data_IF_184716129686
#
_entry.id   IF_184716129686
#
_cell.length_a   1.000
_cell.length_b   1.000
_cell.length_c   1.000
_cell.angle_alpha   90.00
_cell.angle_beta   90.00
_cell.angle_gamma   90.00
#
_symmetry.space_group_name_H-M   'P 1'
#
loop_
_entity.id
_entity.type
_entity.pdbx_description
1 polymer ?
#
# COMPACT_ATOMS: atom_id res chain seq x y z
N UNK A 1 4.39 4.44 -7.46
CA UNK A 1 3.42 4.38 -6.17
C UNK A 1 3.43 3.53 -5.54
N UNK A 2 2.87 3.20 -4.46
CA UNK A 2 2.90 2.05 -3.17
C UNK A 2 1.49 2.43 -2.74
N UNK A 3 1.02 1.06 -2.74
CA UNK A 3 -0.90 1.13 -2.80
C UNK A 3 -0.96 0.05 -1.29
N UNK A 4 -1.93 0.93 -0.57
CA UNK A 4 -2.31 0.60 0.27
C UNK A 4 -3.38 -0.66 0.78
N UNK A 5 -3.68 -1.04 1.71
CA UNK A 5 -5.37 -2.19 1.84
C UNK A 5 -6.38 -2.24 1.14
N UNK A 6 -7.01 -1.14 1.04
CA UNK A 6 -8.35 -0.80 0.88
C UNK A 6 -8.45 -0.72 -0.75
N UNK A 7 -7.33 -0.44 -1.60
CA UNK A 7 -7.53 -0.18 -3.00
C UNK A 7 -7.73 -2.08 -3.11
N UNK A 8 -6.43 -2.39 -2.89
CA UNK A 8 -6.66 -4.01 -3.26
C UNK A 8 -7.51 -4.81 -2.47
N UNK A 9 -8.36 -4.77 -1.44
CA UNK A 9 -9.53 -5.29 -1.02
C UNK A 9 -10.48 -4.80 -1.78
N UNK A 10 -11.00 -3.72 -2.69
CA UNK A 10 -11.81 -3.40 -3.07
C UNK A 10 -11.53 -3.82 -5.02
N UNK A 11 -10.81 -4.16 -5.25
CA UNK A 11 -10.93 -3.73 -6.64
C UNK A 11 -9.36 -5.32 -7.04
N UNK A 12 -8.38 -5.62 -6.37
CA UNK A 12 -7.48 -6.42 -6.88
C UNK A 12 -8.25 -7.79 -7.75
N UNK A 13 -9.16 -8.03 -7.21
CA UNK A 13 -10.00 -8.96 -7.82
C UNK A 13 -10.89 -8.92 -8.97
N UNK A 14 -10.87 -7.43 -9.51
CA UNK A 14 -11.51 -6.88 -10.25
C UNK A 14 -10.73 -6.74 -11.63
N UNK A 15 -10.68 -7.65 -12.70
CA UNK A 15 -9.14 -7.09 -13.83
C UNK A 15 -10.44 -5.91 -14.46
N UNK A 16 -11.40 -5.27 -14.54
CA UNK A 16 -12.24 -3.98 -15.36
C UNK A 16 -11.91 -3.16 -14.47
N UNK A 17 -11.10 -3.14 -13.19
CA UNK A 17 -11.29 -2.14 -11.98
C UNK A 17 -10.49 -0.86 -12.81
N UNK A 18 -10.45 0.20 -11.43
CA UNK A 18 -9.49 1.47 -12.24
C UNK A 18 -8.45 1.05 -11.48
N UNK A 19 -8.45 -0.06 -10.33
CA UNK A 19 -7.35 -0.45 -10.10
C UNK A 19 -6.14 -0.88 -11.31
N UNK A 20 -6.90 -2.12 -11.92
CA UNK A 20 -6.19 -2.52 -12.65
C UNK A 20 -5.90 -1.63 -13.87
N UNK A 21 -6.50 -0.63 -13.84
CA UNK A 21 -6.75 0.45 -14.96
C UNK A 21 -5.14 1.37 -14.58
N UNK A 22 -4.46 1.40 -13.35
CA UNK A 22 -3.95 2.25 -13.13
C UNK A 22 -2.58 1.18 -13.28
N UNK A 23 -2.53 0.06 -12.76
CA UNK A 23 -1.56 -0.66 -12.54
C UNK A 23 -0.59 -1.16 -14.28
N UNK A 24 -2.02 -1.26 -15.29
CA UNK A 24 -1.92 -1.42 -16.58
C UNK A 24 -0.43 0.17 -17.21
N UNK A 25 -1.20 1.06 -16.96
CA UNK A 25 -0.82 2.76 -16.88
C UNK A 25 1.01 2.57 -16.13
N UNK A 26 1.16 1.89 -15.00
CA UNK A 26 1.95 2.23 -14.49
C UNK A 26 2.94 1.18 -15.34
N UNK A 27 2.68 0.06 -15.18
CA UNK A 27 3.56 -1.10 -16.40
C UNK A 27 3.92 -0.67 -17.26
N UNK A 28 3.10 -0.18 -18.38
CA UNK A 28 3.10 0.81 -19.59
C UNK A 28 4.18 1.95 -19.63
N UNK A 29 4.35 2.42 -18.58
CA UNK A 29 5.20 3.15 -18.54
C UNK A 29 6.70 3.08 -17.93
N UNK A 30 6.85 1.65 -17.21
CA UNK A 30 7.67 1.71 -16.53
C UNK A 30 8.52 1.48 -14.82
N UNK A 31 6.94 1.85 -14.80
CA UNK A 31 6.92 2.70 -13.17
C UNK A 31 6.76 1.57 -12.19
N UNK A 32 7.99 1.88 -11.18
CA UNK A 32 7.68 0.95 -10.68
C UNK A 32 6.90 0.72 -9.09
N UNK A 33 5.40 -0.59 -9.19
CA UNK A 33 4.36 -1.18 -8.20
C UNK A 33 4.97 -1.06 -6.83
N UNK A 34 4.67 -0.80 -5.44
CA UNK A 34 4.94 -0.90 -4.58
C UNK A 34 3.51 -1.48 -3.12
N UNK A 35 4.09 -2.52 -2.53
CA UNK A 35 3.28 -2.56 -1.41
C UNK A 35 4.07 -2.95 0.01
N UNK A 36 3.93 -3.30 1.01
CA UNK A 36 4.23 -3.97 2.13
C UNK A 36 3.58 -5.38 2.77
N UNK A 37 4.20 -6.06 2.95
CA UNK A 37 4.02 -7.32 3.93
C UNK A 37 2.98 -7.04 4.94
N UNK A 38 2.81 -6.49 5.31
CA UNK A 38 1.59 -6.11 6.76
C UNK A 38 0.66 -5.53 6.08
N UNK A 39 0.83 -4.54 4.65
CA UNK A 39 -0.61 -4.41 4.07
C UNK A 39 -1.03 -5.92 3.04
N UNK A 40 -0.16 -6.68 2.73
CA UNK A 40 -0.53 -7.82 1.69
C UNK A 40 -1.18 -8.84 3.04
N UNK A 41 -0.89 -8.68 4.31
CA UNK A 41 -1.41 -9.88 5.52
C UNK A 41 -3.10 -9.31 5.84
N UNK A 42 -2.97 -7.73 5.57
CA UNK A 42 -4.61 -7.30 5.80
C UNK A 42 -5.06 -7.67 4.38
N UNK A 43 -4.94 -7.72 3.54
CA UNK A 43 -5.76 -7.80 1.90
C UNK A 43 -6.13 -9.48 1.83
N UNK A 44 -5.32 -10.85 2.49
CA UNK A 44 -4.96 -11.87 2.63
C UNK A 44 -6.42 -12.78 3.48
N UNK A 45 -6.31 -11.76 4.79
CA UNK A 45 -7.41 -11.67 5.19
C UNK A 45 -8.62 -12.54 5.23
N UNK A 46 -9.39 -11.24 3.80
CA UNK A 46 -10.71 -11.73 3.42
C UNK A 46 -10.73 -12.52 2.59
N UNK A 47 -9.97 -13.54 2.64
CA UNK A 47 -10.68 -14.97 2.20
C UNK A 47 -11.91 -14.95 1.96
N UNK A 48 -12.03 -15.75 0.77
CA UNK A 48 -11.25 -16.70 -0.41
C UNK A 48 -12.21 -16.34 -1.86
N UNK A 49 -11.34 -16.88 -2.85
CA UNK A 49 -11.03 -16.10 -3.83
C UNK A 49 -9.85 -15.49 -4.20
N UNK A 50 -8.53 -15.68 -3.70
CA UNK A 50 -7.75 -14.14 -4.56
C UNK A 50 -6.77 -14.56 -5.28
N UNK A 51 -7.67 -15.38 -6.48
CA UNK A 51 -6.50 -15.68 -7.66
C UNK A 51 -5.65 -14.48 -8.13
N UNK A 52 -6.90 -13.50 -8.08
CA UNK A 52 -6.10 -12.32 -8.92
C UNK A 52 -5.74 -11.02 -8.23
N UNK A 53 -5.67 -11.51 -7.16
CA UNK A 53 -4.98 -10.71 -5.90
C UNK A 53 -3.20 -11.73 -5.92
N UNK A 54 -3.27 -12.80 -6.05
CA UNK A 54 -1.96 -13.46 -6.03
C UNK A 54 -1.20 -12.62 -7.66
N UNK A 55 -1.80 -12.71 -8.33
CA UNK A 55 -1.15 -12.34 -10.44
C UNK A 55 -1.32 -10.95 -9.98
N UNK A 56 -1.61 -10.02 -8.73
CA UNK A 56 -1.19 -8.72 -8.69
C UNK A 56 -0.07 -8.76 -8.03
N UNK A 57 0.14 -9.43 -7.34
CA UNK A 57 1.32 -8.87 -6.33
C UNK A 57 2.71 -9.59 -7.38
N UNK A 58 2.87 -10.35 -8.00
CA UNK A 58 3.87 -10.40 -9.04
C UNK A 58 4.09 -9.33 -9.95
N UNK A 59 3.56 -7.72 -9.75
CA UNK A 59 3.43 -6.93 -10.65
C UNK A 59 4.47 -6.24 -9.84
N UNK A 60 4.49 -6.28 -8.24
CA UNK A 60 4.76 -5.32 -7.20
C UNK A 60 5.73 -5.73 -6.51
N UNK A 61 6.61 -4.99 -5.86
CA UNK A 61 8.08 -5.07 -5.37
C UNK A 61 7.12 -4.93 -3.59
N UNK A 62 7.21 -5.80 -3.17
CA UNK A 62 7.01 -6.30 -1.53
C UNK A 62 8.27 -5.90 -0.24
N UNK A 63 7.64 -5.44 0.27
CA UNK A 63 8.54 -3.90 1.44
C UNK A 63 8.31 -4.87 2.88
N UNK A 64 9.49 -5.55 3.22
CA UNK A 64 9.51 -6.27 4.78
C UNK A 64 9.10 -5.22 5.75
N UNK A 65 8.95 -5.47 7.06
CA UNK A 65 9.00 -4.54 8.03
C UNK A 65 10.06 -4.76 9.19
N UNK A 66 11.27 -4.33 8.12
CA UNK A 66 12.76 -4.60 8.78
C UNK A 66 13.60 -3.05 9.74
N UNK A 67 12.58 -2.40 9.77
CA UNK A 67 13.04 -0.86 10.53
C UNK A 67 12.11 -0.95 11.17
N UNK A 68 11.91 -1.54 12.19
CA UNK A 68 11.07 -1.04 13.61
C UNK A 68 11.33 0.27 14.45
N UNK A 69 12.56 0.67 14.23
CA UNK A 69 12.89 1.66 15.06
C UNK A 69 12.39 2.88 14.45
N UNK A 70 12.39 3.38 13.20
CA UNK A 70 11.68 4.42 12.28
C UNK A 70 10.65 4.09 12.32
N UNK A 71 9.81 3.15 11.98
CA UNK A 71 8.58 2.97 12.15
C UNK A 71 7.65 3.40 13.29
N UNK A 72 8.35 2.78 14.47
CA UNK A 72 8.22 3.10 15.90
C UNK A 72 8.57 4.66 16.39
N UNK A 73 9.45 5.66 16.40
CA UNK A 73 9.69 6.59 16.04
C UNK A 73 8.29 7.59 15.52
N UNK A 74 7.86 6.95 14.20
CA UNK A 74 6.69 7.74 13.38
C UNK A 74 5.89 7.42 14.35
N UNK A 75 5.19 6.44 14.76
CA UNK A 75 4.07 5.87 15.78
C UNK A 75 4.30 7.18 16.74
N UNK A 76 5.19 7.51 17.14
CA UNK A 76 5.22 7.91 18.59
C UNK A 76 5.10 9.93 18.08
N UNK A 77 5.61 10.17 17.43
CA UNK A 77 5.84 11.41 16.76
C UNK A 77 4.38 12.13 16.07
N UNK A 78 3.71 11.11 15.62
CA UNK A 78 1.98 11.18 15.42
C UNK A 78 1.01 11.23 15.92
N UNK A 79 1.49 10.35 17.11
CA UNK A 79 0.64 10.05 17.89
C UNK A 79 -0.59 8.84 17.72
N UNK A 80 0.14 7.90 16.49
CA UNK A 80 -0.73 6.79 16.21
C UNK A 80 0.04 5.38 16.24
N UNK A 81 -1.22 4.87 16.41
CA UNK A 81 -0.91 3.20 16.78
C UNK A 81 -0.97 2.27 15.64
N UNK A 82 -1.48 2.23 14.33
CA UNK A 82 -1.19 1.50 13.09
C UNK A 82 -0.19 1.22 12.73
N UNK A 83 0.64 0.44 13.01
CA UNK A 83 2.27 -0.36 12.67
C UNK A 83 1.88 -0.44 11.44
N UNK A 84 0.83 -0.49 10.52
CA UNK A 84 0.58 -1.08 9.13
C UNK A 84 1.16 0.09 8.27
N UNK A 85 -0.13 1.00 8.61
CA UNK A 85 0.11 2.40 7.92
C UNK A 85 1.41 2.95 8.21
N UNK A 86 1.86 2.86 9.41
CA UNK A 86 3.02 4.20 9.95
C UNK A 86 4.11 3.25 8.96
N UNK A 87 4.40 1.80 9.20
CA UNK A 87 5.14 0.97 8.17
C UNK A 87 5.38 1.56 6.41
N UNK A 88 4.23 1.75 5.89
CA UNK A 88 3.51 2.06 4.63
C UNK A 88 3.93 3.34 4.55
N UNK A 89 3.99 4.71 5.31
CA UNK A 89 4.37 5.88 5.72
C UNK A 89 5.64 5.99 4.91
N UNK A 90 6.54 4.85 6.38
CA UNK A 90 8.27 5.09 6.03
C UNK A 90 9.02 4.24 4.81
N UNK A 91 7.81 3.42 4.12
CA UNK A 91 8.81 3.01 3.00
C UNK A 91 8.27 4.24 2.03
N UNK A 92 6.81 4.77 1.55
CA UNK A 92 6.88 6.04 0.74
C UNK A 92 7.50 7.39 0.27
N UNK A 93 8.17 7.31 1.76
CA UNK A 93 8.89 7.84 1.99
C UNK A 93 10.33 8.19 1.62
N UNK A 94 11.47 6.44 2.01
CA UNK A 94 12.18 6.11 1.74
C UNK A 94 12.44 6.15 0.31
N UNK A 95 11.47 5.64 -0.71
CA UNK A 95 11.41 5.53 -2.05
C UNK A 95 10.99 6.43 -2.60
N UNK A 96 10.65 7.92 -1.99
CA UNK A 96 10.37 8.58 -2.95
C UNK A 96 8.58 8.54 -3.51
N UNK A 97 7.91 8.13 -3.50
CA UNK A 97 6.89 8.04 -3.76
C UNK A 97 5.32 8.59 -2.61
N UNK A 98 3.87 8.64 -3.77
CA UNK A 98 3.00 8.55 -3.00
C UNK A 98 2.08 7.35 -2.60
N UNK A 99 1.62 7.33 -1.65
CA UNK A 99 0.61 6.30 -1.45
C UNK A 99 -0.63 6.38 -1.76
N UNK A 100 -0.93 5.47 -2.66
CA UNK A 100 -2.28 5.31 -2.93
C UNK A 100 -3.21 4.36 -1.85
N UNK A 101 -4.66 5.04 -1.49
CA UNK A 101 -5.36 4.64 -0.30
C UNK A 101 -6.97 5.25 -0.21
N UNK A 102 -7.43 4.83 0.19
CA UNK A 102 -8.61 4.82 0.50
C UNK A 102 -9.40 5.45 1.27
N UNK A 103 -8.47 6.05 2.84
CA UNK A 103 -8.56 6.34 3.90
C UNK A 103 -7.38 8.03 4.31
N UNK A 104 -7.67 8.65 3.60
CA UNK A 104 -7.34 9.97 3.47
C UNK A 104 -6.82 10.53 4.88
N UNK A 105 -7.98 10.11 5.75
CA UNK A 105 -7.71 10.53 7.70
C UNK A 105 -6.17 9.83 7.92
N UNK A 106 -6.15 8.54 7.45
CA UNK A 106 -5.12 8.34 8.67
C UNK A 106 -3.97 8.56 7.81
N UNK A 107 -3.83 8.77 6.54
CA UNK A 107 -2.99 9.71 5.97
C UNK A 107 -2.47 10.56 6.20
N UNK A 108 -3.52 11.36 6.50
CA UNK A 108 -3.08 12.56 7.08
C UNK A 108 -2.56 13.27 8.52
N UNK A 109 -3.17 12.08 9.33
CA UNK A 109 -2.14 12.12 10.72
C UNK A 109 -0.76 11.90 10.54
N UNK A 110 -0.52 10.51 9.76
CA UNK A 110 0.93 10.41 9.27
C UNK A 110 1.69 11.10 8.43
N UNK A 111 1.18 12.33 8.39
CA UNK A 111 1.78 13.48 7.38
C UNK A 111 2.34 12.74 5.93
N UNK A 112 1.27 11.86 5.62
CA UNK A 112 1.87 10.98 4.27
C UNK A 112 1.57 12.25 3.55
N UNK A 113 2.48 11.75 1.98
CA UNK A 113 2.38 11.99 0.52
C UNK A 113 0.80 10.70 0.17
N UNK A 114 0.03 11.15 0.10
CA UNK A 114 -0.86 10.57 -0.75
C UNK A 114 -2.63 10.87 -1.74
N UNK A 115 -2.48 10.04 -2.59
CA UNK A 115 -3.52 10.22 -3.17
C UNK A 115 -4.63 9.03 -3.02
N UNK A 116 -6.08 9.50 -2.97
CA UNK A 116 -7.12 9.15 -2.75
C UNK A 116 -7.79 7.87 -3.65
N UNK A 117 -7.99 7.33 -3.50
CA UNK A 117 -8.08 5.84 -4.57
C UNK A 117 -10.21 5.99 -5.47
#
# INVERSE_FOLDING_TARGET
MIIDAGPLIIDANNVNSRLWALIKRATERGDELHTTHPVLAQVWRNLPRQANLARTTRLFEIHSLDDSVTVGRRLAETGTSDVVDAHLVVIAERIGTFILTTDPADMTKLNARFETY
#
